data_IF_839659309941
#
_entry.id   IF_839659309941
#
_cell.length_a   1.000
_cell.length_b   1.000
_cell.length_c   1.000
_cell.angle_alpha   90.00
_cell.angle_beta   90.00
_cell.angle_gamma   90.00
#
_symmetry.space_group_name_H-M   'P 1'
#
loop_
_entity.id
_entity.type
_entity.pdbx_description
1 polymer ?
#
# COMPACT_ATOMS: atom_id res chain seq x y z
N UNK A 1 9.43 15.58 10.26
CA UNK A 1 8.76 14.39 10.13
C UNK A 1 7.17 14.54 9.45
N UNK A 2 6.39 14.45 10.65
CA UNK A 2 5.35 14.13 10.23
C UNK A 2 4.82 16.00 9.74
N UNK A 3 4.70 17.07 9.87
CA UNK A 3 4.74 18.13 9.12
C UNK A 3 5.24 18.28 7.79
N UNK A 4 6.20 17.42 7.46
CA UNK A 4 6.61 17.43 6.28
C UNK A 4 6.04 16.52 5.34
N UNK A 5 5.56 15.63 5.66
CA UNK A 5 4.62 14.29 5.10
C UNK A 5 3.27 15.16 4.86
N UNK A 6 2.62 15.80 5.54
CA UNK A 6 1.70 16.38 5.60
C UNK A 6 1.64 17.46 4.58
N UNK A 7 3.00 18.41 4.34
CA UNK A 7 2.91 19.23 3.55
C UNK A 7 2.51 18.49 2.41
N UNK A 8 3.42 17.51 2.13
CA UNK A 8 4.07 17.52 0.47
C UNK A 8 2.60 16.35 -0.07
N UNK A 9 1.59 15.92 1.16
CA UNK A 9 0.81 15.40 1.23
C UNK A 9 -0.47 16.14 0.68
N UNK A 10 -0.11 17.81 1.03
CA UNK A 10 -1.41 18.82 1.27
C UNK A 10 -1.11 19.48 -0.28
N UNK A 11 0.22 19.08 -0.95
CA UNK A 11 0.42 19.73 -2.17
C UNK A 11 -0.07 19.02 -3.34
N UNK A 12 0.46 17.51 -2.84
CA UNK A 12 -0.51 16.33 -4.03
C UNK A 12 -1.83 17.35 -3.90
N UNK A 13 -2.70 17.15 -2.91
CA UNK A 13 -3.81 17.17 -3.00
C UNK A 13 -4.01 18.96 -3.65
N UNK A 14 -3.70 19.59 -3.63
CA UNK A 14 -4.06 20.76 -4.54
C UNK A 14 -3.35 20.61 -5.61
N UNK A 15 -2.19 19.95 -6.79
CA UNK A 15 -1.96 19.52 -7.25
C UNK A 15 -3.14 18.81 -8.32
N UNK A 16 -3.85 17.97 -7.45
CA UNK A 16 -5.08 17.40 -8.02
C UNK A 16 -6.12 18.00 -7.94
N UNK A 17 -6.94 18.92 -7.18
CA UNK A 17 -7.66 19.42 -7.38
C UNK A 17 -7.27 20.58 -8.89
N UNK A 18 -6.64 21.17 -8.70
CA UNK A 18 -5.79 21.49 -10.01
C UNK A 18 -6.13 21.09 -11.57
N UNK A 19 -5.64 19.84 -11.25
CA UNK A 19 -5.34 19.09 -12.50
C UNK A 19 -7.04 18.71 -12.92
N UNK A 20 -8.28 19.20 -12.12
CA UNK A 20 -9.37 19.06 -12.84
C UNK A 20 -9.76 17.34 -12.67
N UNK A 21 -9.25 16.56 -12.42
CA UNK A 21 -9.36 15.23 -12.15
C UNK A 21 -10.58 15.11 -11.28
N UNK A 22 -11.36 13.77 -10.72
CA UNK A 22 -12.08 14.09 -9.50
C UNK A 22 -11.61 12.74 -9.02
N UNK A 23 -11.19 12.83 -7.87
CA UNK A 23 -10.45 12.38 -7.00
C UNK A 23 -11.06 12.60 -5.72
N UNK A 24 -10.90 11.20 -4.31
CA UNK A 24 -10.71 11.51 -3.21
C UNK A 24 -10.29 10.48 -2.33
N UNK A 25 -10.06 10.95 -1.20
CA UNK A 25 -9.43 9.85 -0.35
C UNK A 25 -10.44 8.61 0.34
N UNK A 26 -9.75 7.63 0.06
CA UNK A 26 -10.77 6.87 0.30
C UNK A 26 -10.50 5.78 1.94
N UNK A 27 -8.48 6.57 2.80
CA UNK A 27 -8.51 5.48 3.49
C UNK A 27 -7.01 7.21 3.99
N UNK A 28 -6.55 7.38 5.32
CA UNK A 28 -5.46 7.76 5.55
C UNK A 28 -5.65 9.04 6.34
N UNK A 29 -6.82 9.78 6.66
CA UNK A 29 -6.88 11.01 7.21
C UNK A 29 -7.80 11.00 9.08
N UNK A 30 -7.70 9.73 9.29
CA UNK A 30 -8.25 9.87 10.68
C UNK A 30 -7.47 10.72 11.35
N UNK A 31 -6.18 11.11 11.21
CA UNK A 31 -5.58 11.88 12.49
C UNK A 31 -5.59 13.20 11.60
N UNK A 32 -5.60 13.57 10.50
CA UNK A 32 -5.51 14.76 10.57
C UNK A 32 -5.97 16.48 10.93
N UNK A 33 -5.67 17.13 11.06
CA UNK A 33 -4.30 17.63 11.16
C UNK A 33 -3.18 17.45 11.49
N UNK A 34 -3.12 16.83 12.90
CA UNK A 34 -2.50 16.31 13.46
C UNK A 34 -1.03 15.22 12.93
N UNK A 35 -1.51 14.02 12.11
CA UNK A 35 -1.00 13.27 11.38
C UNK A 35 -1.82 12.82 10.34
N UNK A 36 -1.50 12.04 9.42
CA UNK A 36 -1.61 11.53 8.33
C UNK A 36 -1.00 9.94 8.62
N UNK A 37 -2.14 9.00 8.20
CA UNK A 37 -1.96 7.28 8.11
C UNK A 37 -0.23 7.27 7.36
N UNK A 38 -0.03 6.11 7.42
CA UNK A 38 1.56 5.62 6.74
C UNK A 38 1.19 5.94 5.30
N UNK A 39 0.09 5.46 5.05
CA UNK A 39 -0.29 5.08 3.42
C UNK A 39 -1.56 6.21 2.81
N UNK A 40 -1.82 6.79 2.05
CA UNK A 40 -2.83 7.69 2.10
C UNK A 40 -3.46 7.28 0.76
N UNK A 41 -4.96 6.53 0.52
CA UNK A 41 -5.58 6.04 -0.36
C UNK A 41 -6.40 6.78 -1.29
N UNK A 42 -6.54 6.67 -2.39
CA UNK A 42 -6.45 7.54 -3.24
C UNK A 42 -7.67 6.68 -4.75
N UNK A 43 -9.17 7.25 -4.69
CA UNK A 43 -9.91 7.06 -5.54
C UNK A 43 -9.86 8.10 -7.32
N UNK A 44 -9.40 7.76 -7.97
CA UNK A 44 -9.71 8.39 -8.99
C UNK A 44 -10.34 8.01 -9.83
N UNK A 45 -10.98 8.53 -10.30
CA UNK A 45 -12.15 8.58 -12.16
C UNK A 45 -11.02 9.22 -13.05
N UNK A 46 -11.15 8.67 -14.58
CA UNK A 46 -10.36 9.24 -15.29
C UNK A 46 -9.30 8.42 -15.80
N UNK A 47 -8.08 9.15 -16.21
CA UNK A 47 -7.12 9.00 -16.37
C UNK A 47 -5.85 8.58 -14.80
N UNK A 48 -5.78 7.38 -14.77
CA UNK A 48 -4.86 7.13 -13.54
C UNK A 48 -3.52 7.15 -13.69
N UNK A 49 -3.09 7.00 -14.74
CA UNK A 49 -1.67 7.49 -15.08
C UNK A 49 -1.53 8.90 -15.25
N UNK A 50 -2.37 9.98 -15.39
CA UNK A 50 -2.76 11.41 -14.81
C UNK A 50 -2.50 11.73 -14.00
N UNK A 51 -2.98 11.13 -13.20
CA UNK A 51 -3.25 11.23 -11.54
C UNK A 51 -1.76 10.99 -10.71
N UNK A 52 -0.79 9.91 -11.51
CA UNK A 52 0.08 9.27 -11.12
C UNK A 52 1.37 10.31 -11.16
N UNK A 53 1.16 10.96 -12.87
CA UNK A 53 2.17 12.34 -12.94
C UNK A 53 2.41 12.95 -12.45
N UNK A 54 0.95 13.75 -11.76
CA UNK A 54 0.63 14.84 -10.69
C UNK A 54 1.37 14.29 -9.51
N UNK A 55 1.10 13.50 -8.91
CA UNK A 55 1.75 13.01 -7.92
C UNK A 55 3.32 12.79 -7.62
N UNK A 56 3.82 12.60 -8.90
CA UNK A 56 5.59 12.28 -9.11
C UNK A 56 6.18 13.42 -9.24
N UNK A 57 5.28 14.28 -9.77
CA UNK A 57 5.92 16.05 -10.36
C UNK A 57 6.33 17.16 -9.09
N UNK A 58 4.56 16.37 -8.02
CA UNK A 58 4.83 17.06 -6.69
C UNK A 58 6.32 16.87 -5.79
N UNK A 59 6.14 15.25 -5.82
CA UNK A 59 7.06 15.10 -4.51
C UNK A 59 8.15 15.10 -5.25
N UNK A 60 8.62 15.29 -6.45
CA UNK A 60 9.82 15.19 -6.59
C UNK A 60 10.56 16.62 -7.25
N UNK A 61 9.71 18.02 -7.39
CA UNK A 61 9.85 18.85 -7.23
C UNK A 61 10.18 19.79 -5.61
N UNK A 62 9.28 18.64 -4.81
CA UNK A 62 9.76 18.91 -3.28
C UNK A 62 10.98 18.10 -2.47
N UNK A 63 11.44 17.37 -3.59
CA UNK A 63 13.26 17.01 -3.54
C UNK A 63 13.17 15.56 -3.01
N UNK A 64 11.82 15.06 -3.24
CA UNK A 64 11.28 13.72 -2.71
C UNK A 64 12.00 12.73 -3.95
N UNK A 65 12.48 12.02 -3.41
CA UNK A 65 12.92 10.20 -4.64
C UNK A 65 11.73 9.91 -4.68
N UNK A 66 10.86 9.59 -5.20
CA UNK A 66 9.71 8.97 -6.13
C UNK A 66 10.11 7.44 -6.63
N UNK A 67 9.18 6.18 -6.09
CA UNK A 67 9.06 4.84 -6.72
C UNK A 67 8.15 4.46 -6.95
N UNK A 68 7.73 4.56 -8.78
CA UNK A 68 6.56 4.21 -9.28
C UNK A 68 6.17 2.88 -9.14
N UNK A 69 5.14 2.09 -8.68
CA UNK A 69 5.22 0.71 -8.92
C UNK A 69 3.40 0.50 -9.02
N UNK A 70 3.68 0.17 -10.02
CA UNK A 70 1.66 -0.44 -10.54
C UNK A 70 2.22 -1.94 -10.76
N UNK A 71 0.76 -2.57 -9.61
CA UNK A 71 0.43 -3.48 -9.28
C UNK A 71 -0.69 -3.96 -9.52
N UNK A 72 -1.47 -4.49 -10.71
CA UNK A 72 -2.08 -4.49 -11.69
C UNK A 72 -3.05 -3.03 -12.34
N UNK A 73 -4.27 -2.82 -11.48
CA UNK A 73 -5.38 -1.93 -11.78
C UNK A 73 -4.89 -0.41 -10.48
N UNK A 74 -3.70 -1.45 -9.71
CA UNK A 74 -3.32 0.00 -8.50
C UNK A 74 -2.25 0.41 -8.59
N UNK A 75 -1.94 1.70 -8.69
CA UNK A 75 -0.29 2.46 -8.68
C UNK A 75 -0.09 2.45 -6.58
N UNK A 76 1.25 1.89 -6.57
CA UNK A 76 1.73 2.30 -5.21
C UNK A 76 2.99 3.29 -5.51
N UNK A 77 2.79 4.50 -5.15
CA UNK A 77 3.79 5.89 -5.11
C UNK A 77 4.56 5.57 -3.80
N UNK A 78 5.48 5.50 -3.69
CA UNK A 78 6.32 5.87 -2.52
C UNK A 78 7.37 6.44 -2.51
N UNK A 79 7.48 7.54 -1.71
CA UNK A 79 8.83 8.12 -1.76
C UNK A 79 9.47 8.76 -0.32
N UNK A 80 10.82 8.68 -0.76
CA UNK A 80 11.35 9.00 0.25
C UNK A 80 12.66 10.25 0.43
N UNK A 81 12.90 10.39 1.56
CA UNK A 81 13.45 12.25 1.85
C UNK A 81 14.72 12.16 2.52
N UNK A 82 15.38 12.66 2.56
CA UNK A 82 16.12 12.95 3.92
C UNK A 82 15.59 14.41 4.60
N UNK A 83 15.05 14.35 6.04
CA UNK A 83 14.60 15.37 6.49
C UNK A 83 15.49 16.40 7.19
N UNK A 84 15.62 17.82 7.17
CA UNK A 84 16.33 18.70 8.08
C UNK A 84 17.01 18.23 9.11
N UNK A 85 16.76 17.36 9.73
CA UNK A 85 17.31 16.49 11.35
C UNK A 85 18.73 15.63 10.81
N UNK A 86 18.46 15.24 9.40
CA UNK A 86 19.30 14.00 8.55
C UNK A 86 18.60 12.69 9.21
N UNK A 87 17.52 12.74 9.30
CA UNK A 87 16.48 11.67 9.49
C UNK A 87 16.32 10.81 7.89
N UNK A 88 15.88 9.95 7.92
CA UNK A 88 15.09 9.74 6.30
C UNK A 88 13.84 9.41 6.91
N UNK A 89 12.86 10.25 5.94
CA UNK A 89 11.64 9.72 6.12
C UNK A 89 10.76 9.58 4.69
N UNK A 90 9.64 8.81 4.80
CA UNK A 90 8.90 8.32 4.33
C UNK A 90 7.33 8.67 3.63
N UNK A 91 6.93 8.47 2.54
CA UNK A 91 5.23 8.68 2.09
C UNK A 91 4.30 7.44 1.25
N UNK A 92 3.46 6.91 1.44
CA UNK A 92 2.64 6.13 0.33
C UNK A 92 2.06 6.93 -0.13
N UNK A 93 1.49 6.68 -1.65
CA UNK A 93 0.14 7.18 -1.94
C UNK A 93 -0.24 5.91 -2.96
N UNK A 94 -1.44 5.65 -2.49
CA UNK A 94 -2.26 4.55 -3.23
C UNK A 94 -3.19 5.00 -4.51
N UNK A 95 -3.43 5.07 -5.97
CA UNK A 95 -4.16 5.51 -6.07
C UNK A 95 -4.75 4.27 -7.14
N UNK A 96 -6.03 4.03 -7.26
CA UNK A 96 -6.93 3.01 -7.78
C UNK A 96 -7.62 3.66 -8.65
N UNK A 97 -8.48 3.17 -9.68
CA UNK A 97 -9.65 3.23 -10.08
C UNK A 97 -11.00 2.57 -9.59
N UNK A 98 -10.72 1.35 -8.81
CA UNK A 98 -11.65 0.47 -8.01
C UNK A 98 -10.74 -0.40 -6.99
N UNK A 99 -12.12 -0.79 -6.33
CA UNK A 99 -11.35 -1.28 -5.05
C UNK A 99 -12.08 -2.75 -5.52
N UNK A 100 -11.69 -4.16 -5.41
CA UNK A 100 -12.36 -5.40 -5.64
C UNK A 100 -12.25 -6.48 -4.44
N UNK A 101 -14.01 -6.82 -4.48
CA UNK A 101 -13.31 -8.23 -4.26
C UNK A 101 -14.35 -9.31 -5.12
N UNK A 102 -13.61 -10.69 -5.26
CA UNK A 102 -13.66 -11.40 -6.06
C UNK A 102 -14.27 -10.40 -7.35
N UNK A 103 -15.69 -10.40 -8.19
CA UNK A 103 -15.76 -9.35 -9.28
C UNK A 103 -16.70 -8.68 -8.94
N UNK A 104 -16.89 -8.31 -7.71
CA UNK A 104 -17.55 -7.17 -7.27
C UNK A 104 -16.65 -5.96 -7.08
N UNK A 105 -17.23 -4.81 -7.81
CA UNK A 105 -16.19 -3.56 -7.49
C UNK A 105 -16.90 -2.93 -5.92
N UNK A 106 -16.06 -2.88 -4.87
CA UNK A 106 -17.28 -2.63 -3.42
C UNK A 106 -16.73 -0.93 -3.89
N UNK A 107 -15.83 -0.20 -4.33
CA UNK A 107 -15.77 1.33 -4.89
C UNK A 107 -15.22 0.91 -6.11
N UNK A 108 -16.35 1.99 -7.50
CA UNK A 108 -15.64 2.11 -8.39
C UNK A 108 -16.12 3.35 -9.35
N UNK A 109 -16.03 4.26 -8.28
CA UNK A 109 -16.34 5.54 -8.16
C UNK A 109 -15.92 6.87 -7.43
N UNK A 110 -15.96 7.88 -7.40
CA UNK A 110 -16.15 9.44 -6.84
C UNK A 110 -17.71 9.35 -6.35
N UNK A 111 -17.57 9.65 -4.98
CA UNK A 111 -18.75 9.90 -4.62
C UNK A 111 -19.25 11.19 -5.39
N UNK A 112 -20.30 12.13 -5.10
CA UNK A 112 -20.87 13.07 -5.70
C UNK A 112 -20.92 14.42 -4.64
N UNK A 113 -19.85 15.83 -5.49
CA UNK A 113 -19.44 16.66 -4.60
C UNK A 113 -20.04 16.86 -3.14
N UNK A 114 -21.27 17.07 -3.00
CA UNK A 114 -22.42 16.96 -1.96
C UNK A 114 -21.43 16.33 -0.89
N UNK A 115 -21.84 14.72 -1.03
CA UNK A 115 -21.18 14.20 -0.49
C UNK A 115 -19.67 13.81 0.16
N UNK A 116 -19.12 14.37 -0.29
CA UNK A 116 -17.95 14.44 0.29
C UNK A 116 -17.33 15.42 1.29
N UNK A 117 -16.34 15.03 2.05
CA UNK A 117 -16.24 15.56 3.23
C UNK A 117 -14.32 16.26 2.67
N UNK A 118 -14.34 17.52 2.65
CA UNK A 118 -13.65 18.30 2.67
C UNK A 118 -12.39 18.49 4.18
N UNK A 119 -11.39 18.36 4.43
CA UNK A 119 -10.78 17.92 5.11
C UNK A 119 -9.46 18.68 4.84
N UNK A 120 -9.48 20.24 5.06
CA UNK A 120 -7.55 21.30 4.26
C UNK A 120 -8.29 21.01 2.92
N UNK A 121 -6.86 20.56 1.85
CA UNK A 121 -6.82 20.43 0.80
C UNK A 121 -7.53 19.44 0.24
N UNK A 122 -8.02 18.15 0.94
CA UNK A 122 -8.50 16.66 0.59
C UNK A 122 -9.79 16.98 0.77
N UNK A 123 -10.44 16.16 -0.26
CA UNK A 123 -11.50 15.66 0.16
C UNK A 123 -11.64 13.98 0.35
N UNK A 124 -12.67 13.93 1.44
CA UNK A 124 -12.47 11.93 2.04
C UNK A 124 -13.80 11.65 1.01
N UNK A 125 -14.40 10.68 0.95
CA UNK A 125 -15.40 9.58 0.52
C UNK A 125 -15.87 8.82 1.67
N UNK A 126 -16.90 9.37 1.83
CA UNK A 126 -17.37 8.27 3.20
C UNK A 126 -17.74 6.91 2.58
N UNK A 127 -18.95 6.90 1.43
CA UNK A 127 -18.71 5.63 1.00
C UNK A 127 -17.91 4.80 0.36
N UNK A 128 -16.75 5.04 -0.42
CA UNK A 128 -15.43 4.78 -0.32
C UNK A 128 -14.60 4.20 0.86
N UNK A 129 -14.93 5.01 2.06
CA UNK A 129 -13.98 4.65 3.13
C UNK A 129 -14.76 3.62 3.86
N UNK A 130 -16.30 3.59 4.18
CA UNK A 130 -17.01 2.26 4.29
C UNK A 130 -16.60 1.18 3.69
N UNK A 131 -16.49 1.07 2.24
CA UNK A 131 -16.00 -0.08 1.16
C UNK A 131 -14.56 -0.50 0.99
N UNK A 132 -13.90 0.40 1.79
CA UNK A 132 -12.27 0.26 2.29
C UNK A 132 -12.32 -0.52 3.20
N UNK A 133 -12.57 -0.19 4.32
CA UNK A 133 -12.66 -0.13 5.42
C UNK A 133 -13.73 -1.18 6.01
N UNK A 134 -14.69 -1.44 5.86
CA UNK A 134 -15.91 -2.69 6.07
C UNK A 134 -15.99 -3.43 4.99
N UNK A 135 -16.51 -2.87 3.92
CA UNK A 135 -17.08 -4.23 2.44
C UNK A 135 -16.13 -4.54 2.12
N UNK A 136 -14.79 -4.83 2.10
CA UNK A 136 -13.84 -5.65 1.37
C UNK A 136 -12.93 -6.76 2.18
N UNK A 137 -13.42 -6.05 3.81
CA UNK A 137 -12.90 -7.37 5.17
C UNK A 137 -14.54 -7.88 5.50
N UNK A 138 -15.37 -7.56 4.99
CA UNK A 138 -16.94 -8.34 5.26
C UNK A 138 -16.73 -9.18 4.51
N UNK A 139 -16.73 -9.11 2.99
CA UNK A 139 -16.54 -9.62 2.12
C UNK A 139 -15.67 -11.21 1.65
N UNK A 140 -14.38 -10.36 2.19
CA UNK A 140 -13.53 -11.50 2.42
C UNK A 140 -13.20 -12.47 3.53
N UNK A 141 -12.92 -11.85 4.58
CA UNK A 141 -12.50 -12.52 6.23
C UNK A 141 -14.14 -12.87 6.86
N UNK A 142 -14.84 -11.96 6.73
CA UNK A 142 -16.32 -11.76 7.26
C UNK A 142 -15.40 -11.03 8.60
N UNK A 143 -16.52 -11.52 9.60
CA UNK A 143 -16.09 -11.44 10.98
C UNK A 143 -14.67 -11.14 11.57
N UNK A 144 -13.84 -12.29 11.21
CA UNK A 144 -12.96 -12.61 11.77
C UNK A 144 -12.40 -11.07 11.74
N UNK A 145 -12.01 -10.44 10.95
CA UNK A 145 -11.14 -8.95 10.94
C UNK A 145 -11.57 -7.81 11.68
N UNK A 146 -13.08 -7.92 12.27
CA UNK A 146 -13.51 -7.00 12.80
C UNK A 146 -13.33 -7.81 14.48
N UNK A 147 -13.34 -8.95 14.67
CA UNK A 147 -12.70 -9.31 15.85
C UNK A 147 -11.11 -9.08 16.32
N UNK A 148 -10.53 -9.09 15.32
CA UNK A 148 -8.78 -8.24 15.43
C UNK A 148 -8.70 -7.11 15.72
N UNK A 149 -9.67 -6.06 14.63
CA UNK A 149 -9.95 -4.94 14.50
C UNK A 149 -11.13 -4.04 14.64
N UNK A 150 -11.66 -4.07 15.84
CA UNK A 150 -12.87 -4.10 16.70
C UNK A 150 -12.95 -2.30 16.26
N UNK A 151 -12.14 -1.68 16.26
CA UNK A 151 -12.10 -0.50 15.11
C UNK A 151 -12.53 0.35 14.15
N UNK A 152 -12.98 -0.66 13.31
CA UNK A 152 -12.97 -0.81 12.07
C UNK A 152 -14.59 -1.17 11.72
N UNK A 153 -14.85 -1.15 13.01
CA UNK A 153 -17.10 -0.93 13.08
C UNK A 153 -17.13 0.61 13.58
N UNK A 154 -16.08 1.34 13.56
CA UNK A 154 -16.07 2.91 14.36
C UNK A 154 -16.43 3.63 13.34
N UNK A 155 -18.00 4.07 12.98
CA UNK A 155 -18.43 5.20 11.56
C UNK A 155 -18.85 5.69 12.22
N UNK A 156 -18.45 7.29 11.14
CA UNK A 156 -19.23 8.54 11.97
C UNK A 156 -20.66 8.04 11.10
N UNK A 157 -20.99 9.14 11.66
CA UNK A 157 -22.84 9.56 11.20
C UNK A 157 -22.89 9.30 9.98
N UNK A 158 -21.84 9.96 9.13
CA UNK A 158 -21.76 10.17 7.32
C UNK A 158 -21.69 8.93 7.35
N UNK A 159 -20.76 7.94 7.78
CA UNK A 159 -20.45 7.01 7.09
C UNK A 159 -21.44 5.63 7.09
N UNK A 160 -22.53 5.67 8.80
CA UNK A 160 -23.30 5.14 8.77
C UNK A 160 -24.05 5.43 7.57
N UNK A 161 -24.69 6.44 7.50
CA UNK A 161 -25.93 7.29 6.11
C UNK A 161 -25.66 6.70 4.93
N UNK A 162 -24.35 6.82 4.58
CA UNK A 162 -23.94 5.85 3.09
C UNK A 162 -24.40 4.17 3.31
N UNK A 163 -24.26 3.63 3.96
CA UNK A 163 -24.13 2.25 4.13
C UNK A 163 -25.12 1.67 3.91
N UNK A 164 -26.23 2.16 3.72
CA UNK A 164 -28.06 1.28 3.58
C UNK A 164 -27.46 1.27 1.56
N UNK A 165 -27.12 2.48 1.07
CA UNK A 165 -27.13 2.59 -0.29
C UNK A 165 -25.93 2.03 -0.75
N UNK A 166 -24.82 1.81 -0.19
CA UNK A 166 -23.60 0.75 -0.41
C UNK A 166 -23.98 -0.60 -0.44
N UNK A 167 -24.88 -1.07 0.32
CA UNK A 167 -25.44 -2.48 0.49
C UNK A 167 -26.05 -2.44 -0.62
N UNK A 168 -27.02 -1.95 -1.08
CA UNK A 168 -28.32 -2.04 -1.87
C UNK A 168 -27.17 -1.95 -3.38
N UNK A 169 -26.53 -0.87 -3.55
CA UNK A 169 -25.89 -1.12 -5.07
C UNK A 169 -24.99 -2.40 -4.76
N UNK A 170 -24.07 -2.99 -4.24
CA UNK A 170 -23.44 -3.76 -3.85
C UNK A 170 -24.28 -5.04 -4.14
N UNK A 171 -25.42 -5.38 -3.72
CA UNK A 171 -25.99 -6.83 -3.65
C UNK A 171 -27.60 -6.27 -4.70
N UNK A 172 -28.07 -5.61 -5.11
CA UNK A 172 -29.15 -5.18 -5.63
C UNK A 172 -30.15 -5.21 -4.68
N UNK A 173 -30.18 -4.88 -3.21
CA UNK A 173 -31.04 -5.07 -2.65
C UNK A 173 -31.09 -4.16 -0.95
N UNK A 174 -32.00 -4.19 -0.23
CA UNK A 174 -31.71 -3.70 1.23
C UNK A 174 -30.94 -4.41 2.39
N UNK A 175 -30.76 -4.10 3.33
CA UNK A 175 -30.04 -5.56 4.44
C UNK A 175 -29.93 -4.38 5.54
N UNK A 176 -31.10 -4.03 5.97
CA UNK A 176 -31.33 -3.73 7.64
C UNK A 176 -30.94 -4.04 8.62
N UNK A 177 -30.71 -5.19 8.26
CA UNK A 177 -30.19 -6.24 9.70
C UNK A 177 -28.58 -6.08 9.66
N UNK A 178 -27.85 -5.38 8.23
CA UNK A 178 -26.49 -5.49 8.37
C UNK A 178 -26.37 -4.33 9.00
N UNK A 179 -27.03 -3.01 9.09
CA UNK A 179 -26.73 -1.50 8.97
C UNK A 179 -27.14 -1.95 10.38
N UNK A 180 -28.44 -2.54 11.20
CA UNK A 180 -28.16 -2.48 12.55
C UNK A 180 -26.81 -3.14 13.07
N UNK A 181 -26.32 -4.30 13.00
CA UNK A 181 -25.05 -5.20 13.36
C UNK A 181 -24.10 -4.73 13.31
N UNK A 182 -23.82 -3.67 12.30
CA UNK A 182 -22.98 -2.61 11.93
C UNK A 182 -23.24 -1.93 13.16
N UNK A 183 -24.18 -0.90 13.56
CA UNK A 183 -24.47 0.15 14.33
C UNK A 183 -24.52 -0.24 15.70
N UNK A 184 -25.09 -1.25 16.20
CA UNK A 184 -24.98 -2.17 17.46
C UNK A 184 -23.30 -2.73 17.65
N UNK A 185 -22.66 -3.20 16.74
CA UNK A 185 -21.49 -3.79 16.17
C UNK A 185 -21.52 -5.08 17.08
N UNK A 186 -22.85 -5.62 16.46
CA UNK A 186 -23.41 -7.29 17.21
C UNK A 186 -22.44 -8.15 15.91
N UNK A 187 -21.35 -8.74 16.26
CA UNK A 187 -20.73 -9.50 15.13
C UNK A 187 -21.90 -11.10 15.09
N UNK A 188 -22.40 -11.06 15.78
CA UNK A 188 -23.28 -12.67 15.72
C UNK A 188 -24.18 -12.25 15.05
N UNK A 189 -25.06 -11.40 14.88
CA UNK A 189 -26.32 -11.01 13.53
C UNK A 189 -25.26 -10.50 12.37
N UNK A 190 -24.30 -9.69 12.45
CA UNK A 190 -22.95 -9.78 11.56
C UNK A 190 -22.60 -10.99 10.65
N UNK A 191 -22.30 -11.88 11.55
CA UNK A 191 -21.73 -13.16 10.78
C UNK A 191 -22.96 -13.82 10.32
N UNK A 192 -23.86 -13.69 10.44
CA UNK A 192 -25.14 -14.72 10.18
C UNK A 192 -25.71 -13.95 8.94
N UNK A 193 -25.75 -12.75 8.51
CA UNK A 193 -26.47 -12.09 7.41
C UNK A 193 -24.83 -12.09 6.21
N UNK A 194 -24.13 -11.94 6.74
CA UNK A 194 -22.50 -11.53 5.83
C UNK A 194 -22.85 -13.18 4.73
N UNK A 195 -23.54 -14.27 5.23
CA UNK A 195 -23.39 -15.21 4.28
C UNK A 195 -23.85 -15.45 2.98
N UNK A 196 -25.53 -14.58 2.94
CA UNK A 196 -26.36 -14.79 2.49
C UNK A 196 -26.25 -13.33 1.63
N UNK A 197 -25.26 -12.02 1.74
CA UNK A 197 -24.60 -10.70 1.66
C UNK A 197 -24.01 -11.11 0.22
N UNK A 198 -22.72 -12.10 0.96
CA UNK A 198 -21.52 -12.56 0.10
C UNK A 198 -22.30 -12.87 -1.37
N UNK A 199 -22.94 -13.89 -0.96
CA UNK A 199 -23.72 -14.69 -2.46
C UNK A 199 -24.78 -13.57 -3.56
N UNK A 200 -25.26 -12.76 -2.58
CA UNK A 200 -25.65 -11.68 -3.58
C UNK A 200 -24.84 -11.01 -4.23
N UNK A 201 -24.16 -10.53 -3.67
CA UNK A 201 -23.30 -9.26 -3.84
C UNK A 201 -22.22 -10.22 -5.34
N UNK A 202 -22.09 -11.15 -5.18
CA UNK A 202 -21.13 -12.45 -6.71
C UNK A 202 -22.33 -12.54 -7.22
N UNK A 203 -23.29 -12.82 -7.54
CA UNK A 203 -24.63 -13.00 -8.26
C UNK A 203 -24.83 -11.81 -8.57
N UNK A 204 -24.81 -10.26 -8.44
CA UNK A 204 -25.25 -9.15 -8.79
C UNK A 204 -24.32 -8.89 -9.67
N UNK A 205 -22.64 -9.06 -9.23
CA UNK A 205 -21.54 -8.75 -9.88
C UNK A 205 -21.10 -9.83 -11.29
N UNK A 206 -22.07 -10.65 -11.70
CA UNK A 206 -21.99 -11.56 -12.65
C UNK A 206 -23.04 -11.00 -13.38
N UNK A 207 -24.09 -10.39 -13.14
CA UNK A 207 -25.01 -9.52 -13.84
C UNK A 207 -25.31 -7.88 -13.98
N UNK A 208 -24.28 -7.52 -14.00
CA UNK A 208 -23.75 -6.09 -14.12
C UNK A 208 -23.40 -5.58 -15.64
N UNK A 209 -23.59 -4.13 -16.19
CA UNK A 209 -22.95 -4.27 -17.29
C UNK A 209 -21.56 -4.00 -17.68
N UNK A 210 -21.09 -4.19 -16.90
CA UNK A 210 -19.25 -4.20 -17.39
C UNK A 210 -19.58 -5.80 -16.96
N UNK A 211 -19.46 -7.22 -17.77
CA UNK A 211 -19.28 -8.39 -16.80
C UNK A 211 -17.69 -8.94 -17.37
N UNK A 212 -17.25 -8.21 -18.51
CA UNK A 212 -15.71 -8.43 -18.94
C UNK A 212 -14.72 -7.93 -18.54
N UNK A 213 -15.08 -6.38 -17.40
CA UNK A 213 -14.27 -5.27 -17.57
C UNK A 213 -13.69 -6.54 -16.32
N UNK A 214 -14.88 -6.29 -15.03
CA UNK A 214 -14.18 -6.90 -14.11
C UNK A 214 -14.17 -8.64 -13.85
N UNK A 215 -13.91 -9.46 -15.00
CA UNK A 215 -13.34 -10.24 -14.75
C UNK A 215 -12.08 -10.73 -15.22
N UNK A 216 -11.88 -9.61 -16.33
CA UNK A 216 -10.39 -9.10 -16.62
C UNK A 216 -9.51 -8.07 -15.84
N UNK A 217 -10.13 -7.80 -14.79
CA UNK A 217 -9.76 -7.03 -13.54
C UNK A 217 -9.49 -8.32 -12.05
N UNK A 218 -10.31 -9.33 -12.20
CA UNK A 218 -10.37 -10.48 -11.12
C UNK A 218 -8.94 -10.58 -11.63
N UNK A 219 -8.98 -11.59 -13.09
CA UNK A 219 -7.92 -12.07 -13.76
C UNK A 219 -6.35 -11.40 -13.34
N UNK A 220 -6.20 -10.16 -13.61
CA UNK A 220 -5.05 -9.47 -13.59
C UNK A 220 -4.91 -9.50 -11.96
N UNK A 221 -5.57 -9.30 -10.86
CA UNK A 221 -5.58 -9.81 -9.89
C UNK A 221 -4.79 -11.08 -9.49
N UNK A 222 -5.12 -11.56 -9.87
CA UNK A 222 -4.92 -13.23 -9.99
C UNK A 222 -3.66 -13.31 -10.00
N UNK A 223 -3.45 -12.71 -11.63
CA UNK A 223 -1.82 -13.01 -11.82
C UNK A 223 -1.06 -11.89 -11.61
N UNK A 224 -0.82 -10.58 -11.05
CA UNK A 224 -0.60 -10.08 -10.81
C UNK A 224 -0.17 -10.21 -9.29
N UNK A 225 -0.81 -10.85 -8.27
CA UNK A 225 -0.78 -11.05 -7.02
C UNK A 225 -0.35 -12.41 -6.43
N UNK A 226 -1.09 -13.18 -7.32
CA UNK A 226 -1.32 -14.91 -6.93
C UNK A 226 0.41 -15.36 -7.74
N UNK A 227 0.12 -15.02 -8.92
CA UNK A 227 0.61 -15.91 -10.28
C UNK A 227 2.21 -15.55 -10.37
N UNK A 228 1.96 -14.28 -10.43
CA UNK A 228 3.23 -14.01 -10.80
C UNK A 228 3.81 -12.10 -10.64
N UNK A 229 3.60 -12.22 -8.77
CA UNK A 229 4.16 -10.96 -7.94
C UNK A 229 5.17 -10.27 -8.76
N UNK A 230 4.84 -9.32 -8.99
CA UNK A 230 6.44 -8.09 -9.45
C UNK A 230 6.90 -7.82 -8.34
N UNK A 231 7.86 -8.40 -8.23
CA UNK A 231 8.95 -7.53 -6.79
C UNK A 231 8.83 -6.07 -6.62
N UNK A 232 7.87 -5.55 -6.15
CA UNK A 232 7.84 -3.83 -6.19
C UNK A 232 8.54 -3.45 -4.97
N UNK A 233 8.38 -4.08 -3.81
CA UNK A 233 9.38 -3.83 -2.58
C UNK A 233 11.25 -4.36 -2.53
N UNK A 234 12.13 -3.65 -2.36
CA UNK A 234 13.51 -4.59 -2.23
C UNK A 234 13.38 -5.71 -1.57
N UNK A 235 14.22 -6.70 -1.56
CA UNK A 235 14.24 -7.71 -1.11
C UNK A 235 16.23 -7.41 -0.64
N UNK A 236 16.17 -7.57 0.73
CA UNK A 236 17.68 -7.87 1.32
C UNK A 236 17.92 -9.05 1.70
N UNK A 237 19.25 -9.31 1.38
CA UNK A 237 20.10 -10.84 1.97
C UNK A 237 20.81 -10.44 2.81
N UNK A 238 20.92 -11.03 3.91
CA UNK A 238 21.87 -10.76 4.54
C UNK A 238 22.56 -12.19 5.03
N UNK A 239 24.18 -11.73 5.00
CA UNK A 239 24.85 -13.02 4.87
C UNK A 239 26.25 -12.23 6.34
N UNK A 240 25.89 -13.04 7.23
CA UNK A 240 26.98 -12.70 8.03
C UNK A 240 28.17 -14.24 8.17
N UNK A 241 29.16 -14.35 8.82
CA UNK A 241 29.77 -15.64 9.18
C UNK A 241 29.34 -16.31 10.52
N UNK A 242 28.63 -15.97 11.06
CA UNK A 242 27.67 -16.25 12.34
C UNK A 242 26.01 -16.06 12.63
N UNK A 243 25.53 -16.50 13.07
CA UNK A 243 23.70 -16.61 13.15
C UNK A 243 23.76 -15.26 14.18
N UNK A 244 24.31 -15.57 15.46
CA UNK A 244 23.80 -14.21 16.63
C UNK A 244 24.24 -12.76 16.03
N UNK A 245 25.66 -13.09 15.08
CA UNK A 245 25.80 -11.64 14.93
C UNK A 245 24.87 -10.90 13.83
N UNK A 246 24.36 -12.13 12.72
CA UNK A 246 23.35 -11.65 11.77
C UNK A 246 21.85 -11.27 12.23
N UNK A 247 21.59 -12.00 13.20
CA UNK A 247 20.23 -11.86 14.12
C UNK A 247 20.56 -10.20 14.88
N UNK A 248 21.86 -9.53 15.38
CA UNK A 248 21.75 -8.47 15.97
C UNK A 248 21.68 -7.06 14.61
N UNK A 249 22.22 -7.78 13.59
CA UNK A 249 22.57 -6.91 11.83
C UNK A 249 20.68 -6.50 11.63
N UNK A 250 19.93 -8.09 12.13
CA UNK A 250 18.45 -7.92 11.28
C UNK A 250 18.03 -7.23 12.15
N UNK A 251 18.03 -7.28 13.10
CA UNK A 251 17.11 -6.16 14.80
C UNK A 251 17.82 -4.77 14.31
N UNK A 252 18.62 -4.47 13.99
CA UNK A 252 18.81 -2.78 14.23
C UNK A 252 18.42 -2.45 12.53
N UNK A 253 18.64 -3.19 11.16
CA UNK A 253 17.87 -3.02 10.09
C UNK A 253 16.64 -3.00 10.25
N UNK A 254 15.95 -3.90 10.99
CA UNK A 254 14.42 -3.85 11.07
C UNK A 254 13.99 -2.57 11.98
N UNK A 255 14.64 -1.94 13.09
CA UNK A 255 14.37 -0.88 13.61
C UNK A 255 14.11 0.23 12.85
N UNK A 256 15.63 0.38 11.96
CA UNK A 256 15.31 1.35 10.95
C UNK A 256 14.20 1.70 9.92
N UNK A 257 14.02 0.34 9.33
CA UNK A 257 13.17 -0.14 8.17
C UNK A 257 11.71 0.25 8.70
N UNK A 258 11.21 -0.25 10.37
CA UNK A 258 10.08 0.32 11.00
C UNK A 258 9.65 1.90 10.70
N UNK A 259 10.85 2.24 10.95
CA UNK A 259 10.59 3.49 11.50
C UNK A 259 10.30 4.43 10.20
N UNK A 260 10.48 4.16 8.59
CA UNK A 260 9.87 4.54 6.93
C UNK A 260 8.50 3.38 6.82
N UNK A 261 7.91 3.73 6.10
CA UNK A 261 6.71 3.10 5.25
C UNK A 261 6.64 1.84 5.01
N UNK A 262 7.49 1.08 5.07
CA UNK A 262 7.57 -0.65 5.52
C UNK A 262 7.16 -1.59 6.76
N UNK A 263 6.33 -2.33 6.81
CA UNK A 263 5.71 -2.99 7.18
C UNK A 263 6.27 -3.94 8.14
N UNK A 264 6.46 -4.98 7.58
CA UNK A 264 7.37 -5.86 7.84
C UNK A 264 8.54 -6.33 7.27
N UNK A 265 9.56 -6.93 8.04
CA UNK A 265 10.52 -7.35 7.92
C UNK A 265 10.73 -8.53 7.86
N UNK A 266 10.18 -9.51 6.75
CA UNK A 266 10.53 -11.23 7.16
C UNK A 266 11.76 -11.94 6.62
N UNK A 267 12.23 -12.33 8.16
CA UNK A 267 13.33 -13.35 7.63
C UNK A 267 12.88 -14.29 6.99
N UNK A 268 13.24 -14.99 5.59
CA UNK A 268 12.93 -16.58 5.02
C UNK A 268 14.60 -16.94 5.52
N UNK A 269 14.09 -18.43 5.98
CA UNK A 269 15.47 -19.51 6.55
C UNK A 269 15.81 -20.10 5.18
N UNK A 270 16.65 -20.03 4.60
CA UNK A 270 16.72 -21.36 3.79
C UNK A 270 17.03 -22.58 4.18
N UNK A 271 16.05 -23.76 3.96
CA UNK A 271 16.20 -24.64 4.36
C UNK A 271 17.10 -26.09 4.10
N UNK A 272 18.06 -25.45 3.34
CA UNK A 272 18.92 -25.99 2.55
C UNK A 272 20.45 -25.56 3.32
N UNK A 273 20.94 -26.21 4.27
CA UNK A 273 21.80 -26.20 5.51
C UNK A 273 23.12 -26.09 4.54
N UNK A 274 23.19 -24.24 4.70
CA UNK A 274 24.07 -23.58 5.15
C UNK A 274 24.29 -22.26 5.92
N UNK A 275 24.86 -22.71 7.33
CA UNK A 275 24.61 -22.27 8.91
C UNK A 275 24.68 -20.80 8.87
N UNK A 276 24.79 -20.10 8.01
CA UNK A 276 24.75 -18.42 7.69
C UNK A 276 24.46 -17.62 6.53
N UNK A 277 23.31 -17.91 6.61
CA UNK A 277 22.29 -17.23 5.39
C UNK A 277 21.18 -16.47 5.74
N UNK A 278 20.76 -15.10 6.02
CA UNK A 278 19.21 -14.81 6.29
C UNK A 278 18.63 -13.82 5.58
N UNK A 279 17.35 -14.24 4.48
CA UNK A 279 17.18 -13.32 3.60
C UNK A 279 16.11 -12.71 4.58
N UNK A 280 16.27 -11.33 4.08
CA UNK A 280 15.33 -9.93 4.62
C UNK A 280 14.41 -9.29 3.67
N UNK A 281 13.28 -9.77 3.72
CA UNK A 281 12.19 -9.20 2.44
C UNK A 281 11.95 -8.24 3.69
N UNK A 282 12.49 -6.54 2.36
CA UNK A 282 11.77 -5.27 3.10
C UNK A 282 10.34 -5.02 2.17
N UNK A 283 9.26 -5.49 3.25
CA UNK A 283 7.46 -5.41 2.53
C UNK A 283 7.54 -3.73 3.01
N UNK A 284 7.17 -2.84 1.94
CA UNK A 284 6.38 -1.85 1.65
C UNK A 284 4.74 -2.09 1.98
N UNK A 285 4.44 -3.70 1.53
CA UNK A 285 3.25 -4.24 1.37
C UNK A 285 2.49 -4.14 2.39
N UNK A 286 1.25 -3.65 2.07
CA UNK A 286 0.31 -3.82 3.55
C UNK A 286 -0.64 -5.20 2.30
N UNK A 287 -0.19 -5.40 1.24
CA UNK A 287 -0.51 -6.80 1.12
C UNK A 287 0.56 -7.95 1.71
N UNK A 288 0.47 -8.32 2.09
CA UNK A 288 1.23 -10.31 2.36
C UNK A 288 0.17 -10.80 1.63
N UNK A 289 1.09 -11.31 0.07
CA UNK A 289 0.61 -12.80 0.28
C UNK A 289 1.75 -13.80 0.28
N UNK A 290 2.84 -13.49 1.34
CA UNK A 290 3.40 -14.64 1.76
C UNK A 290 2.56 -15.60 1.91
N UNK A 291 1.88 -16.85 1.29
CA UNK A 291 1.22 -18.06 1.80
C UNK A 291 2.68 -17.89 3.36
N UNK A 292 2.00 -18.06 4.37
CA UNK A 292 2.75 -19.20 5.78
C UNK A 292 2.70 -20.31 5.00
N UNK A 293 4.10 -21.07 4.98
CA UNK A 293 4.09 -22.64 4.57
C UNK A 293 4.45 -22.66 3.01
N UNK A 294 4.63 -21.30 1.90
CA UNK A 294 5.12 -21.71 1.02
C UNK A 294 6.45 -21.28 0.34
N UNK A 295 7.66 -22.48 0.31
CA UNK A 295 9.10 -21.69 -0.34
C UNK A 295 9.22 -20.51 -1.16
N UNK A 296 9.83 -19.24 -0.77
CA UNK A 296 9.96 -18.73 -1.62
C UNK A 296 10.32 -18.59 -3.20
N UNK A 297 9.36 -18.17 -3.69
CA UNK A 297 9.03 -18.40 -5.45
C UNK A 297 10.01 -18.24 -6.44
N UNK A 298 10.46 -19.39 -7.09
CA UNK A 298 11.93 -19.49 -7.62
C UNK A 298 11.68 -18.21 -8.66
N UNK A 299 13.36 -17.58 -8.42
CA UNK A 299 13.64 -16.38 -9.21
C UNK A 299 13.61 -15.20 -8.34
N UNK A 300 13.00 -14.83 -6.97
CA UNK A 300 13.41 -14.16 -6.23
C UNK A 300 15.04 -13.72 -6.15
N UNK A 301 15.36 -12.40 -6.45
CA UNK A 301 17.07 -12.46 -6.60
C UNK A 301 17.16 -11.22 -5.22
N UNK A 302 17.87 -11.31 -4.74
CA UNK A 302 18.21 -10.10 -3.69
C UNK A 302 19.01 -9.43 -4.84
N UNK A 303 18.29 -7.87 -4.01
CA UNK A 303 18.60 -6.64 -4.88
C UNK A 303 19.90 -5.41 -4.44
N UNK A 304 19.30 -5.97 -2.25
CA UNK A 304 20.94 -5.34 -1.52
C UNK A 304 20.73 -6.83 -1.24
N UNK A 305 22.46 -6.71 -0.94
CA UNK A 305 23.23 -7.68 -0.23
C UNK A 305 24.02 -7.08 0.92
N UNK A 306 23.85 -7.63 1.83
CA UNK A 306 24.30 -6.56 3.30
C UNK A 306 25.70 -7.94 3.77
N UNK A 307 26.56 -7.88 3.78
CA UNK A 307 27.37 -9.06 3.97
C UNK A 307 29.03 -8.22 5.11
N UNK A 308 29.44 -8.92 5.67
CA UNK A 308 30.75 -9.25 6.45
C UNK A 308 31.74 -9.83 5.73
N UNK A 309 32.97 -9.00 5.19
CA UNK A 309 33.92 -9.38 5.18
C UNK A 309 34.90 -9.76 6.11
N UNK A 310 36.12 -10.11 5.34
CA UNK A 310 37.28 -10.58 6.08
C UNK A 310 37.67 -10.49 7.37
N UNK A 311 37.87 -8.84 7.21
CA UNK A 311 38.31 -8.26 7.69
C UNK A 311 36.77 -7.15 9.18
N UNK A 312 35.91 -7.91 8.93
CA UNK A 312 34.67 -7.78 9.81
C UNK A 312 34.15 -6.41 9.56
N UNK A 313 34.31 -5.79 8.76
CA UNK A 313 33.80 -4.66 7.75
C UNK A 313 32.10 -5.28 7.07
N UNK A 314 31.21 -4.62 7.31
CA UNK A 314 30.22 -4.31 7.00
C UNK A 314 29.80 -3.78 5.48
N UNK A 315 29.72 -4.53 4.43
CA UNK A 315 29.32 -3.58 3.02
C UNK A 315 28.40 -4.17 2.52
N UNK A 316 27.72 -3.16 1.97
CA UNK A 316 26.24 -3.16 1.24
C UNK A 316 26.62 -3.24 -0.39
N UNK A 317 26.17 -4.35 -0.89
CA UNK A 317 26.00 -4.60 -2.42
C UNK A 317 24.65 -4.61 -2.85
N UNK A 318 24.27 -3.69 -4.04
CA UNK A 318 23.28 -3.73 -5.05
C UNK A 318 23.93 -3.62 -6.69
N UNK A 319 23.26 -4.23 -7.53
CA UNK A 319 23.61 -4.37 -8.82
C UNK A 319 24.54 -2.55 -9.23
N UNK A 320 25.83 -2.51 -9.63
CA UNK A 320 26.52 -1.09 -9.78
C UNK A 320 25.76 -0.15 -8.40
N UNK A 321 25.96 -0.32 -7.43
CA UNK A 321 26.08 0.47 -6.04
C UNK A 321 26.58 -0.67 -5.15
N UNK A 322 28.10 -0.41 -5.06
CA UNK A 322 28.91 -0.85 -3.89
C UNK A 322 28.94 0.11 -2.37
N UNK A 323 28.97 -0.35 -1.40
CA UNK A 323 29.60 0.82 -0.26
C UNK A 323 30.31 0.38 1.05
N UNK A 324 31.09 0.21 1.23
CA UNK A 324 32.49 -0.47 2.44
C UNK A 324 32.05 -0.01 3.92
N UNK A 325 32.06 0.21 5.08
CA UNK A 325 31.95 0.60 5.85
C UNK A 325 32.58 -0.85 7.41
N UNK A 326 33.87 -0.16 8.02
CA UNK A 326 34.28 -0.63 8.78
C UNK A 326 33.68 -0.50 10.58
N UNK A 327 31.84 0.32 10.44
CA UNK A 327 31.27 0.23 11.58
C UNK A 327 29.95 0.06 10.90
N UNK A 328 29.39 -0.50 12.32
CA UNK A 328 27.77 -0.34 11.73
C UNK A 328 26.75 1.26 12.15
N UNK A 329 27.32 2.28 11.09
CA UNK A 329 26.92 3.35 11.22
C UNK A 329 25.22 3.33 10.60
N UNK A 330 24.16 3.55 11.38
CA UNK A 330 23.07 3.79 10.71
C UNK A 330 23.09 5.18 9.70
N UNK A 331 23.89 5.97 10.13
CA UNK A 331 25.08 6.86 8.29
C UNK A 331 24.80 6.12 7.16
N UNK A 332 25.90 5.43 7.19
CA UNK A 332 26.05 4.82 6.16
C UNK A 332 25.07 3.86 5.62
N UNK A 333 24.16 3.19 6.35
CA UNK A 333 22.93 2.33 5.90
C UNK A 333 22.13 3.54 5.25
N UNK A 334 21.50 4.40 5.84
CA UNK A 334 21.22 6.00 5.08
C UNK A 334 21.32 6.21 3.75
N UNK A 335 22.66 6.62 3.85
CA UNK A 335 23.59 7.29 2.45
C UNK A 335 23.35 5.73 1.23
N UNK A 336 23.46 4.64 1.61
CA UNK A 336 23.46 3.29 0.69
C UNK A 336 21.79 3.51 -0.03
N UNK A 337 20.78 3.36 1.14
CA UNK A 337 19.60 3.55 0.89
C UNK A 337 18.94 4.67 0.06
N UNK A 338 19.20 5.71 -0.07
CA UNK A 338 19.14 6.72 -0.87
C UNK A 338 19.36 6.72 -2.04
N UNK A 339 20.60 5.97 -2.28
CA UNK A 339 21.39 5.90 -3.23
C UNK A 339 20.63 4.83 -4.17
N UNK A 340 20.21 4.14 -3.25
CA UNK A 340 19.73 2.87 -3.83
C UNK A 340 18.17 2.90 -4.75
N UNK A 341 17.57 4.05 -3.71
CA UNK A 341 16.33 4.48 -4.42
C UNK A 341 16.34 5.45 -5.54
N UNK A 342 17.23 6.37 -5.19
CA UNK A 342 17.28 7.04 -6.69
C UNK A 342 17.66 6.53 -7.99
N UNK A 343 18.58 5.53 -7.61
CA UNK A 343 18.87 4.19 -8.76
C UNK A 343 17.54 3.15 -9.04
N UNK A 344 17.01 2.97 -8.17
CA UNK A 344 15.37 2.09 -8.35
C UNK A 344 14.48 3.07 -8.95
N UNK A 345 14.14 4.31 -8.30
CA UNK A 345 13.03 5.24 -9.13
C UNK A 345 13.74 5.10 -10.60
N UNK A 346 14.67 5.99 -11.35
CA UNK A 346 15.18 5.79 -12.76
C UNK A 346 14.73 4.43 -13.38
N UNK A 347 14.99 3.36 -12.75
CA UNK A 347 14.79 2.16 -13.44
C UNK A 347 13.20 2.02 -13.56
N UNK A 348 12.48 2.32 -12.51
CA UNK A 348 10.88 2.31 -12.40
C UNK A 348 10.36 2.96 -13.69
N UNK A 349 10.98 4.65 -13.32
CA UNK A 349 10.50 5.59 -14.28
C UNK A 349 10.70 4.98 -15.92
N UNK A 350 11.53 4.63 -16.11
CA UNK A 350 11.94 4.42 -17.36
C UNK A 350 10.80 3.07 -17.47
N UNK A 351 10.62 2.17 -16.85
CA UNK A 351 9.33 1.46 -17.52
C UNK A 351 7.76 1.92 -17.25
N UNK A 352 7.65 3.31 -17.39
CA UNK A 352 6.37 3.33 -17.27
C UNK A 352 6.84 5.35 -18.05
N UNK A 353 7.47 5.09 -19.21
CA UNK A 353 7.16 6.93 -19.91
C UNK A 353 6.03 7.87 -20.31
N UNK A 354 4.76 6.95 -20.04
CA UNK A 354 3.51 7.51 -20.60
C UNK A 354 3.67 8.15 -19.41
N UNK A 355 3.16 7.78 -18.03
CA UNK A 355 3.08 8.47 -16.71
C UNK A 355 4.01 9.16 -16.51
N UNK A 356 5.39 9.55 -17.01
CA UNK A 356 6.66 10.28 -16.69
C UNK A 356 6.81 11.87 -17.81
N UNK A 357 5.82 11.35 -19.21
CA UNK A 357 5.57 12.39 -19.96
C UNK A 357 4.37 13.12 -19.44
N UNK A 358 3.27 12.62 -19.06
CA UNK A 358 1.85 12.75 -18.16
C UNK A 358 2.35 13.56 -17.44
N UNK A 359 3.29 13.76 -16.76
CA UNK A 359 3.66 14.64 -15.21
C UNK A 359 4.32 16.05 -15.91
N UNK A 360 4.94 16.19 -17.62
CA UNK A 360 5.92 17.67 -17.90
C UNK A 360 4.66 18.19 -18.35
N UNK A 361 3.60 17.71 -18.47
CA UNK A 361 2.59 18.86 -19.01
C UNK A 361 1.37 18.87 -18.22
#
# INVERSE_FOLDING_TARGET
MEFEKIAALEDVARELNDSGLRWAVTNGLGGYPDSIGRDLDLIVEGSLDLAVGHVIKVLESAGWIVLPNRQGWIWWIVAFRESSDGSLISLQVDLFKHLQWAFTWVVDKVGDKEDLIRRGPFYEDPAAAVGKRFMLHALSTGVTKFREKPTYLDFSERELAVLPSLLTRLSGRHWPEIVKAVSSKDLTLLKSELVSFRRRCFLKAIWTKRPIARLASAFQKQWVVNLFPRQGAPVIELTSGDDGESRKLLEKITEEFRKLVYQDVRVVEDSSQKKARHWCRLSCLQVVLVFANTPVPAGLKAEITVARDEDDQIYWKSQGLDSRSNLESTKNLKVFLLNFFKKKSSILKQRHPSVIRAARY
#
